data_IF_663559630839
#
_entry.id   IF_663559630839
#
_cell.length_a   1.000
_cell.length_b   1.000
_cell.length_c   1.000
_cell.angle_alpha   90.00
_cell.angle_beta   90.00
_cell.angle_gamma   90.00
#
_symmetry.space_group_name_H-M   'P 1'
#
loop_
_entity.id
_entity.type
_entity.pdbx_description
1 polymer ?
#
# COMPACT_ATOMS: atom_id res chain seq x y z
N UNK A 1 -10.26 14.99 11.42
CA UNK A 1 -10.71 16.08 10.40
C UNK A 1 -11.97 16.47 11.09
N UNK A 2 -12.08 17.55 11.40
CA UNK A 2 -13.54 18.49 12.31
C UNK A 2 -14.46 18.28 11.53
N UNK A 3 -14.42 18.35 10.03
CA UNK A 3 -15.71 18.16 9.19
C UNK A 3 -16.24 16.84 9.47
N UNK A 4 -15.60 16.20 9.41
CA UNK A 4 -15.89 13.81 9.39
C UNK A 4 -16.93 14.04 10.74
N UNK A 5 -16.85 14.73 11.80
CA UNK A 5 -17.37 14.59 13.14
C UNK A 5 -18.47 15.05 13.15
N UNK A 6 -18.25 16.25 12.41
CA UNK A 6 -19.82 17.17 12.39
C UNK A 6 -21.23 16.63 12.69
N UNK A 7 -21.17 15.32 12.01
CA UNK A 7 -22.39 15.03 11.88
C UNK A 7 -22.46 13.13 12.57
N UNK A 8 -23.83 12.71 13.17
CA UNK A 8 -23.34 11.06 13.39
C UNK A 8 -23.66 10.45 12.50
N UNK A 9 -22.61 9.50 11.97
CA UNK A 9 -23.02 8.75 10.21
C UNK A 9 -23.34 7.27 11.10
N UNK A 10 -24.49 6.73 10.03
CA UNK A 10 -24.76 5.90 10.37
C UNK A 10 -24.09 4.95 9.66
N UNK A 11 -24.17 3.40 10.01
CA UNK A 11 -23.11 2.54 9.73
C UNK A 11 -24.23 2.00 8.86
N UNK A 12 -23.63 2.04 7.37
CA UNK A 12 -24.09 1.94 6.19
C UNK A 12 -23.04 0.38 5.54
N UNK A 13 -23.92 -0.56 6.00
CA UNK A 13 -22.97 -1.67 5.16
C UNK A 13 -22.92 -1.85 4.03
N UNK A 14 -23.96 -1.60 3.11
CA UNK A 14 -24.51 -1.81 1.57
C UNK A 14 -23.19 -0.56 1.15
N UNK A 15 -22.73 0.76 1.97
CA UNK A 15 -21.86 1.75 1.68
C UNK A 15 -20.72 0.66 1.71
N UNK A 16 -19.58 0.49 2.62
CA UNK A 16 -18.73 -0.48 3.23
C UNK A 16 -18.81 -1.17 1.98
N UNK A 17 -20.06 -2.67 1.98
CA UNK A 17 -19.34 -3.90 0.73
C UNK A 17 -19.06 -2.82 -0.89
N UNK A 18 -20.23 -1.60 -1.31
CA UNK A 18 -19.73 -0.85 -2.21
C UNK A 18 -18.51 -0.50 -2.20
N UNK A 19 -17.72 0.05 -1.12
CA UNK A 19 -16.87 0.57 -1.18
C UNK A 19 -15.15 -0.69 -1.44
N UNK A 20 -15.13 -1.52 -0.29
CA UNK A 20 -15.09 -2.59 -0.80
C UNK A 20 -14.65 -3.74 -2.60
N UNK A 21 -15.95 -3.13 -2.83
CA UNK A 21 -15.68 -3.83 -4.37
C UNK A 21 -15.23 -3.05 -5.29
N UNK A 22 -15.63 -1.62 -4.82
CA UNK A 22 -14.27 -0.52 -6.21
C UNK A 22 -12.66 -0.24 -5.49
N UNK A 23 -12.37 -0.57 -3.74
CA UNK A 23 -11.14 -0.10 -3.80
C UNK A 23 -10.47 -1.40 -3.87
N UNK A 24 -10.82 -2.58 -3.50
CA UNK A 24 -10.38 -3.59 -3.28
C UNK A 24 -9.70 -4.17 -4.76
N UNK A 25 -10.52 -4.45 -6.14
CA UNK A 25 -9.81 -4.81 -7.29
C UNK A 25 -8.72 -3.65 -7.52
N UNK A 26 -8.69 -2.49 -7.11
CA UNK A 26 -7.38 -1.58 -7.72
C UNK A 26 -6.53 -1.65 -6.80
N UNK A 27 -6.44 -2.55 -5.82
CA UNK A 27 -5.22 -3.06 -4.90
C UNK A 27 -4.35 -4.15 -5.06
N UNK A 28 -5.14 -5.24 -5.56
CA UNK A 28 -5.36 -6.11 -6.34
C UNK A 28 -4.31 -6.54 -7.66
N UNK A 29 -4.60 -5.06 -8.60
CA UNK A 29 -3.90 -4.74 -9.47
C UNK A 29 -2.49 -4.71 -9.41
N UNK A 30 -2.02 -4.02 -7.98
CA UNK A 30 -0.60 -3.36 -7.59
C UNK A 30 -0.01 -4.92 -7.23
N UNK A 31 -0.70 -5.85 -6.34
CA UNK A 31 -0.17 -7.22 -6.41
C UNK A 31 0.06 -8.01 -7.12
N UNK A 32 -1.21 -8.40 -8.33
CA UNK A 32 -0.51 -8.85 -9.42
C UNK A 32 0.50 -8.21 -10.30
N UNK A 33 1.01 -7.00 -10.19
CA UNK A 33 1.77 -6.35 -11.10
C UNK A 33 3.18 -6.80 -10.49
N UNK A 34 3.29 -6.58 -8.87
CA UNK A 34 4.29 -6.94 -8.14
C UNK A 34 4.68 -8.10 -8.81
N UNK A 35 3.75 -9.07 -8.34
CA UNK A 35 4.13 -10.75 -9.19
C UNK A 35 4.26 -10.74 -10.34
N UNK A 36 4.29 -10.83 -11.14
CA UNK A 36 4.71 -10.00 -12.85
C UNK A 36 5.87 -9.51 -12.94
N UNK A 37 6.37 -8.69 -11.84
CA UNK A 37 7.42 -7.93 -11.95
C UNK A 37 8.50 -9.10 -11.52
N UNK A 38 8.15 -9.86 -10.39
CA UNK A 38 8.78 -10.72 -9.75
C UNK A 38 9.34 -11.89 -10.18
N UNK A 39 8.02 -12.33 -10.72
CA UNK A 39 8.29 -13.73 -11.98
C UNK A 39 9.05 -13.55 -12.85
N UNK A 40 9.01 -11.89 -14.02
CA UNK A 40 9.31 -11.52 -15.23
C UNK A 40 10.33 -10.97 -15.26
N UNK A 41 10.50 -10.24 -14.62
CA UNK A 41 12.04 -9.34 -14.39
C UNK A 41 13.23 -9.84 -13.77
N UNK A 42 12.78 -10.20 -12.16
CA UNK A 42 13.78 -10.72 -11.51
C UNK A 42 13.54 -12.43 -11.86
N UNK A 43 13.08 -13.01 -12.68
CA UNK A 43 12.95 -14.32 -12.88
C UNK A 43 13.08 -15.13 -11.60
N UNK A 44 12.47 -14.42 -10.22
CA UNK A 44 12.34 -15.07 -9.37
C UNK A 44 10.70 -16.03 -9.45
N UNK A 45 11.08 -17.33 -10.26
CA UNK A 45 10.12 -18.36 -10.76
C UNK A 45 10.17 -19.70 -10.42
N UNK A 46 11.58 -20.15 -9.88
CA UNK A 46 11.95 -20.92 -9.38
C UNK A 46 11.87 -21.39 -7.99
N UNK A 47 12.50 -22.35 -7.45
CA UNK A 47 13.04 -22.59 -6.02
C UNK A 47 13.80 -22.03 -5.77
N UNK A 48 15.01 -21.61 -6.09
CA UNK A 48 16.24 -21.45 -5.47
C UNK A 48 16.18 -19.56 -5.30
N UNK A 49 15.44 -19.30 -6.22
CA UNK A 49 14.67 -17.91 -6.35
C UNK A 49 13.71 -17.36 -5.24
N UNK A 50 13.19 -18.48 -4.29
CA UNK A 50 11.53 -18.34 -3.38
C UNK A 50 12.23 -17.11 -2.17
N UNK A 51 13.15 -17.07 -1.82
CA UNK A 51 13.69 -16.23 -0.50
C UNK A 51 13.43 -14.65 -1.60
N UNK A 52 14.03 -14.37 -2.70
CA UNK A 52 14.32 -12.70 -3.47
C UNK A 52 12.54 -12.53 -3.43
N UNK A 53 11.61 -13.75 -4.15
CA UNK A 53 10.10 -13.47 -4.43
C UNK A 53 9.87 -13.06 -2.78
N UNK A 54 9.77 -13.84 -2.04
CA UNK A 54 9.32 -13.45 -0.95
C UNK A 54 9.76 -12.20 -0.19
N UNK A 55 11.37 -11.89 -0.46
CA UNK A 55 11.57 -10.73 0.31
C UNK A 55 11.18 -9.07 -0.50
N UNK A 56 10.93 -9.33 -2.20
CA UNK A 56 10.27 -8.91 -2.73
C UNK A 56 8.70 -8.35 -2.56
N UNK A 57 7.91 -9.27 -2.40
CA UNK A 57 6.43 -9.38 -1.92
C UNK A 57 6.30 -8.59 -0.38
N UNK A 58 7.04 -8.77 0.16
CA UNK A 58 7.18 -8.55 2.29
C UNK A 58 7.18 -6.92 1.80
N UNK A 59 8.44 -6.92 1.05
CA UNK A 59 8.82 -5.22 0.74
C UNK A 59 7.74 -4.15 0.62
N UNK A 60 7.02 -5.03 -0.72
CA UNK A 60 6.02 -4.28 -1.34
C UNK A 60 4.84 -4.17 -0.38
N UNK A 61 4.31 -5.10 -0.39
CA UNK A 61 3.11 -5.73 0.70
C UNK A 61 2.98 -5.04 2.11
N UNK A 62 4.09 -4.67 2.78
CA UNK A 62 4.05 -3.68 3.98
C UNK A 62 4.11 -2.48 3.47
N UNK A 63 4.86 -2.03 2.67
CA UNK A 63 4.59 -0.22 2.29
C UNK A 63 3.32 -0.01 1.39
N UNK A 64 2.99 -0.95 0.89
CA UNK A 64 1.86 -0.50 0.51
C UNK A 64 0.39 -0.04 1.28
N UNK A 65 0.49 -1.63 2.15
CA UNK A 65 -0.42 -1.40 3.52
C UNK A 65 -0.22 -0.58 4.12
N UNK A 66 0.74 0.17 4.35
CA UNK A 66 1.19 1.05 5.63
C UNK A 66 0.29 2.20 4.66
N UNK A 67 0.78 2.67 3.32
CA UNK A 67 0.30 3.61 2.41
C UNK A 67 -1.06 3.69 2.49
N UNK A 68 -1.77 2.43 2.12
CA UNK A 68 -3.36 2.18 2.07
C UNK A 68 -4.08 3.11 3.41
N UNK A 69 -3.46 3.09 4.23
CA UNK A 69 -3.91 3.18 5.26
C UNK A 69 -3.93 4.86 5.32
N UNK A 70 -2.82 5.33 4.94
CA UNK A 70 -3.01 7.30 4.86
C UNK A 70 -4.14 7.58 3.50
N UNK A 71 -4.09 6.86 2.49
CA UNK A 71 -5.35 7.42 1.78
C UNK A 71 -6.52 7.10 1.61
N UNK A 72 -6.82 6.24 2.18
CA UNK A 72 -8.36 6.14 2.57
C UNK A 72 -8.79 6.62 4.25
N UNK A 73 -7.95 7.59 5.18
CA UNK A 73 -8.70 7.65 6.02
C UNK A 73 -9.24 9.60 6.03
N UNK A 74 -9.02 9.91 5.16
CA UNK A 74 -9.78 10.90 4.61
C UNK A 74 -10.78 11.33 3.28
N UNK A 75 -11.24 11.85 2.76
CA UNK A 75 -12.26 12.12 1.55
C UNK A 75 -10.57 13.52 0.72
N UNK A 76 -9.89 13.76 1.49
CA UNK A 76 -8.85 14.59 1.00
C UNK A 76 -6.92 14.33 0.49
N UNK A 77 -7.03 14.80 -0.31
CA UNK A 77 -5.44 14.31 -0.68
C UNK A 77 -4.80 14.48 0.52
N UNK A 78 -4.31 12.92 0.73
CA UNK A 78 -3.16 12.63 1.78
C UNK A 78 -1.91 13.60 1.64
N UNK A 79 -1.38 14.33 2.43
CA UNK A 79 -0.55 14.75 3.18
C UNK A 79 -0.02 16.32 2.38
N UNK A 80 -1.35 16.76 1.57
CA UNK A 80 -1.42 17.95 0.61
C UNK A 80 -2.34 18.37 1.35
N UNK A 81 -3.57 18.16 1.30
CA UNK A 81 -4.55 18.63 2.11
C UNK A 81 -5.20 18.00 3.23
N UNK A 82 -4.94 16.67 3.49
CA UNK A 82 -4.66 16.66 5.15
C UNK A 82 -3.63 15.46 5.48
N UNK A 83 -2.83 15.72 6.62
CA UNK A 83 -1.87 15.20 7.11
C UNK A 83 -2.25 14.21 8.25
N UNK A 84 -2.10 13.08 8.59
CA UNK A 84 -1.68 12.59 9.59
C UNK A 84 -0.88 12.87 10.94
N UNK A 85 -1.66 12.90 12.11
CA UNK A 85 -0.76 13.39 13.23
C UNK A 85 0.38 13.02 13.14
N UNK A 86 1.20 13.73 13.90
CA UNK A 86 2.67 13.62 13.89
C UNK A 86 2.93 12.08 14.88
N UNK A 87 2.62 11.68 15.47
CA UNK A 87 2.86 10.07 16.05
C UNK A 87 2.87 8.71 14.71
N UNK A 88 1.61 9.44 14.09
CA UNK A 88 1.13 8.38 12.99
C UNK A 88 2.19 8.15 11.87
N UNK A 89 2.40 10.04 11.60
CA UNK A 89 3.58 9.91 10.41
C UNK A 89 4.46 9.27 10.44
N UNK A 90 5.37 9.77 12.03
CA UNK A 90 6.11 8.73 12.42
C UNK A 90 6.64 7.18 12.88
N UNK A 91 5.45 7.10 13.23
CA UNK A 91 5.04 5.29 12.81
C UNK A 91 5.15 4.82 11.78
N UNK A 92 4.38 5.12 11.18
CA UNK A 92 4.29 4.74 9.46
C UNK A 92 5.96 4.61 8.90
N UNK A 93 6.59 5.94 9.03
CA UNK A 93 7.97 6.06 8.83
C UNK A 93 8.94 5.10 9.31
N UNK A 94 9.23 4.71 10.83
CA UNK A 94 9.60 3.92 11.13
C UNK A 94 9.27 2.34 10.79
N UNK A 95 7.99 2.04 10.95
CA UNK A 95 7.49 0.81 10.38
C UNK A 95 8.36 0.32 8.81
N UNK A 96 8.05 1.60 7.74
CA UNK A 96 8.79 1.24 5.99
C UNK A 96 10.37 1.44 6.35
N UNK A 97 10.88 1.98 7.28
CA UNK A 97 12.39 2.17 6.92
C UNK A 97 13.16 0.64 7.87
N UNK A 98 11.88 0.30 8.78
CA UNK A 98 12.46 -1.34 9.49
C UNK A 98 11.91 -2.31 8.07
N UNK A 99 10.83 -2.07 7.61
CA UNK A 99 10.64 -3.32 6.34
C UNK A 99 11.70 -3.42 5.47
N UNK A 100 12.39 -2.63 5.11
CA UNK A 100 12.93 -2.12 3.92
C UNK A 100 14.65 -2.82 4.70
N UNK A 101 14.70 -2.40 5.60
CA UNK A 101 15.86 -3.06 6.11
C UNK A 101 15.86 -4.86 6.94
N UNK A 102 14.84 -4.87 7.24
CA UNK A 102 14.73 -6.68 7.77
C UNK A 102 15.19 -7.59 6.70
N UNK A 103 15.18 -7.31 5.79
CA UNK A 103 15.58 -8.52 4.53
C UNK A 103 17.67 -8.14 4.39
N UNK A 104 17.56 -7.53 4.97
CA UNK A 104 19.60 -6.80 4.71
C UNK A 104 19.58 -7.23 6.11
N UNK A 105 18.94 -7.30 7.19
CA UNK A 105 19.82 -7.71 8.76
C UNK A 105 19.52 -9.41 8.66
N UNK A 106 20.32 -10.00 9.56
CA UNK A 106 20.13 -10.96 10.45
C UNK A 106 19.28 -11.76 10.44
N UNK A 107 18.04 -11.07 11.23
CA UNK A 107 16.83 -11.02 11.39
C UNK A 107 15.85 -11.71 10.01
N UNK A 108 16.08 -10.94 8.93
CA UNK A 108 15.78 -11.61 7.96
C UNK A 108 16.14 -12.74 7.27
N UNK A 109 17.62 -13.16 6.94
CA UNK A 109 18.46 -14.49 7.21
C UNK A 109 17.18 -15.70 8.10
N UNK A 110 17.32 -15.06 9.33
CA UNK A 110 16.32 -16.17 10.26
C UNK A 110 15.14 -16.87 9.97
N UNK A 111 14.38 -15.63 9.32
CA UNK A 111 13.04 -15.69 8.71
C UNK A 111 12.65 -16.08 6.97
N UNK A 112 13.88 -16.58 6.61
CA UNK A 112 14.16 -16.79 5.09
C UNK A 112 13.85 -15.57 4.27
N UNK A 113 13.96 -14.56 4.06
CA UNK A 113 14.18 -13.23 3.39
C UNK A 113 15.74 -13.08 3.11
N UNK A 114 16.22 -12.75 2.24
CA UNK A 114 17.46 -12.43 1.46
C UNK A 114 17.26 -10.60 0.92
N UNK A 115 18.64 -10.29 0.85
CA UNK A 115 19.12 -8.82 0.27
C UNK A 115 18.18 -8.48 -0.87
N UNK A 116 16.94 -7.74 -1.41
CA UNK A 116 17.15 -7.66 -2.47
C UNK A 116 18.04 -6.65 -3.91
N UNK A 117 18.77 -6.74 -4.66
CA UNK A 117 18.80 -6.35 -5.90
C UNK A 117 18.91 -4.63 -5.46
N UNK A 118 19.12 -3.75 -5.74
CA UNK A 118 18.96 -2.37 -6.10
C UNK A 118 18.14 -1.82 -7.10
N UNK A 119 18.05 -2.90 -8.56
CA UNK A 119 17.27 -2.79 -8.94
C UNK A 119 15.72 -2.75 -9.26
N UNK A 120 15.78 -3.39 -7.97
CA UNK A 120 14.38 -3.63 -7.13
C UNK A 120 13.67 -2.25 -7.07
N UNK A 121 14.61 -1.74 -6.15
CA UNK A 121 13.86 -0.21 -5.51
C UNK A 121 13.00 0.49 -6.38
N UNK A 122 14.00 1.45 -7.73
CA UNK A 122 13.46 2.17 -8.50
C UNK A 122 12.02 1.30 -8.79
N UNK A 123 11.32 0.30 -9.33
CA UNK A 123 10.09 -0.58 -9.73
C UNK A 123 9.40 -0.72 -8.10
N UNK A 124 9.67 -0.51 -7.41
CA UNK A 124 9.01 -0.27 -5.87
C UNK A 124 8.35 0.93 -5.96
N UNK A 125 9.48 2.21 -5.62
CA UNK A 125 8.88 3.18 -6.33
C UNK A 125 7.73 3.84 -6.98
N UNK A 126 8.32 3.20 -8.36
CA UNK A 126 7.24 3.50 -9.08
C UNK A 126 5.97 2.38 -9.31
N UNK A 127 5.85 1.71 -8.64
CA UNK A 127 4.74 0.34 -8.21
C UNK A 127 4.03 1.64 -7.43
N UNK A 128 4.88 2.09 -6.17
CA UNK A 128 3.80 3.04 -4.90
C UNK A 128 3.24 4.00 -4.95
N UNK A 129 4.13 4.69 -6.17
CA UNK A 129 3.80 6.47 -6.35
C UNK A 129 2.30 5.72 -7.46
N UNK A 130 2.37 5.01 -8.70
CA UNK A 130 1.33 4.59 -9.00
C UNK A 130 0.27 4.17 -8.61
N UNK A 131 -0.02 3.44 -7.10
CA UNK A 131 -0.72 2.96 -6.24
C UNK A 131 -1.45 4.36 -5.71
N UNK A 132 -0.40 4.98 -5.44
CA UNK A 132 -1.15 6.22 -4.79
C UNK A 132 -1.59 7.20 -5.88
N UNK A 133 -1.11 7.37 -6.65
CA UNK A 133 -1.78 7.90 -8.34
C UNK A 133 -3.70 7.23 -8.67
N UNK A 134 -3.70 6.13 -8.55
CA UNK A 134 -4.54 5.15 -9.29
C UNK A 134 -5.24 5.08 -8.05
N UNK A 135 -5.39 4.96 -6.60
CA UNK A 135 -6.37 5.23 -5.52
C UNK A 135 -6.39 6.53 -5.22
N UNK A 136 -5.73 7.47 -5.51
CA UNK A 136 -6.56 9.00 -5.71
C UNK A 136 -7.69 8.48 -6.56
N UNK A 137 -7.14 8.58 -8.02
CA UNK A 137 -8.38 8.49 -8.87
C UNK A 137 -9.68 7.69 -8.47
N UNK A 138 -9.29 6.95 -7.98
CA UNK A 138 -10.45 5.48 -7.60
C UNK A 138 -10.93 6.63 -6.62
N UNK A 139 -10.69 7.04 -5.63
CA UNK A 139 -11.28 7.72 -4.53
C UNK A 139 -12.38 9.02 -5.16
N UNK A 140 -11.81 9.66 -6.03
CA UNK A 140 -11.87 10.72 -6.52
C UNK A 140 -13.17 10.35 -7.40
N UNK A 141 -13.11 9.42 -7.69
CA UNK A 141 -14.22 8.95 -8.60
C UNK A 141 -15.30 8.38 -8.56
N UNK A 142 -15.31 7.14 -7.13
CA UNK A 142 -16.00 6.80 -5.84
C UNK A 142 -16.74 7.89 -5.61
N UNK A 143 -16.43 9.12 -5.09
CA UNK A 143 -17.43 10.16 -4.12
C UNK A 143 -17.72 11.37 -5.59
N UNK A 144 -17.31 11.14 -6.69
CA UNK A 144 -18.15 11.66 -8.16
C UNK A 144 -19.33 10.73 -8.25
N UNK A 145 -19.23 9.59 -8.14
CA UNK A 145 -20.75 8.79 -8.79
C UNK A 145 -21.51 8.38 -7.41
N UNK A 146 -20.78 8.35 -6.39
CA UNK A 146 -21.79 8.04 -5.17
C UNK A 146 -22.59 9.51 -4.30
N UNK A 147 -21.43 10.28 -4.59
CA UNK A 147 -21.64 12.01 -3.55
C UNK A 147 -21.63 11.70 -2.06
N UNK A 148 -20.66 10.45 -1.74
CA UNK A 148 -20.57 9.89 -0.19
C UNK A 148 -19.09 9.40 -0.09
N UNK A 149 -18.21 9.82 1.06
CA UNK A 149 -17.14 8.70 1.21
C UNK A 149 -17.48 7.64 2.23
N UNK A 150 -17.10 6.74 2.61
CA UNK A 150 -17.55 5.77 3.14
C UNK A 150 -19.48 5.91 3.38
#
# INVERSE_FOLDING_TARGET
DKEFLRKPRKWDAKNIGRFMLWIGPTSSIFDITTFALMWYVFAANHVEAQALFQSGWFIEGLLSQTLVVHMLRTQKIPFIQSRATLPVLLTTAVIMAMGIYIPFSPLGAMVGLEPLPLSYFPWLIATLLSYCLVAQGMKRFYIKRFGQWF
#
